data_IF_961546223707
#
_entry.id   IF_961546223707
#
_cell.length_a   1.000
_cell.length_b   1.000
_cell.length_c   1.000
_cell.angle_alpha   90.00
_cell.angle_beta   90.00
_cell.angle_gamma   90.00
#
_symmetry.space_group_name_H-M   'P 1'
#
loop_
_entity.id
_entity.type
_entity.pdbx_description
1 polymer ?
#
# COMPACT_ATOMS: atom_id res chain seq x y z
N UNK A 1 -43.90 -3.72 44.54
CA UNK A 1 -44.95 -3.71 45.20
C UNK A 1 -45.25 -2.43 45.64
N UNK A 2 -46.55 -2.79 45.03
CA UNK A 2 -47.95 -2.15 46.06
C UNK A 2 -48.06 -0.74 45.14
N UNK A 3 -49.36 0.50 45.11
CA UNK A 3 -50.62 -0.02 45.75
C UNK A 3 -51.34 0.87 45.05
N UNK A 4 -52.60 0.84 44.62
CA UNK A 4 -53.69 1.58 43.63
C UNK A 4 -54.63 1.27 45.44
N UNK A 5 -55.40 1.93 45.48
CA UNK A 5 -56.48 2.94 45.36
C UNK A 5 -56.54 4.54 46.21
N UNK A 6 -56.90 5.32 46.33
CA UNK A 6 -58.58 6.03 45.58
C UNK A 6 -59.13 7.46 44.75
N UNK A 7 -60.23 7.85 45.28
CA UNK A 7 -60.72 8.79 44.47
C UNK A 7 -61.65 9.16 46.06
N UNK A 8 -62.16 10.74 45.93
CA UNK A 8 -62.91 10.84 46.58
C UNK A 8 -63.73 12.27 46.48
N UNK A 9 -64.74 13.01 46.63
CA UNK A 9 -65.54 14.25 45.87
C UNK A 9 -66.78 15.12 46.97
N UNK A 10 -67.56 15.66 47.33
CA UNK A 10 -68.04 16.77 47.18
C UNK A 10 -68.64 17.75 47.85
N UNK A 11 -69.33 18.93 48.07
CA UNK A 11 -69.85 19.46 49.11
C UNK A 11 -70.50 20.59 48.40
N UNK A 12 -71.86 20.63 49.33
CA UNK A 12 -73.10 21.58 48.11
C UNK A 12 -73.64 22.22 49.73
N UNK A 13 -74.73 23.43 49.29
CA UNK A 13 -75.81 23.98 49.54
C UNK A 13 -75.44 25.37 51.08
N UNK A 14 -75.85 26.06 51.65
CA UNK A 14 -77.38 26.28 51.98
C UNK A 14 -77.28 27.77 52.83
N UNK A 15 -78.97 27.97 53.14
CA UNK A 15 -79.71 28.11 52.84
C UNK A 15 -80.74 29.60 53.47
N UNK A 16 -81.13 30.82 52.59
CA UNK A 16 -82.19 31.70 52.94
C UNK A 16 -81.61 32.50 54.02
N UNK A 17 -82.45 33.24 54.49
CA UNK A 17 -84.19 33.20 54.34
C UNK A 17 -84.75 34.54 54.40
N UNK A 18 -86.41 34.32 54.36
CA UNK A 18 -87.42 35.80 54.66
C UNK A 18 -87.19 36.59 55.09
N UNK A 19 -88.50 37.70 54.48
CA UNK A 19 -89.00 38.56 55.04
C UNK A 19 -89.38 40.02 54.99
N UNK A 20 -90.11 41.05 54.68
CA UNK A 20 -91.41 40.82 54.92
C UNK A 20 -92.46 42.22 54.26
N UNK A 21 -94.00 41.89 53.98
CA UNK A 21 -94.37 43.00 53.87
C UNK A 21 -94.24 44.00 55.08
N UNK A 22 -94.86 45.42 54.54
CA UNK A 22 -96.05 45.98 55.16
C UNK A 22 -96.85 47.03 54.05
N UNK A 23 -98.47 46.70 54.29
CA UNK A 23 -98.74 48.18 53.32
C UNK A 23 -99.48 48.69 54.68
N UNK A 24 -100.10 50.06 54.08
CA UNK A 24 -100.96 51.22 54.57
C UNK A 24 -100.83 52.44 54.31
N UNK A 25 -102.06 52.81 53.67
CA UNK A 25 -102.94 53.53 53.79
C UNK A 25 -101.98 55.26 53.52
N UNK A 26 -102.16 55.74 52.52
CA UNK A 26 -102.99 56.93 52.12
C UNK A 26 -102.88 58.42 53.69
N UNK A 27 -101.83 59.27 53.36
CA UNK A 27 -102.52 60.74 53.63
C UNK A 27 -103.06 61.57 52.37
N UNK A 28 -103.69 62.14 52.82
CA UNK A 28 -104.17 63.06 51.68
C UNK A 28 -103.59 64.51 51.44
N UNK A 29 -103.12 65.21 50.23
CA UNK A 29 -102.07 66.01 50.70
C UNK A 29 -101.62 66.88 49.24
N UNK A 30 -102.67 67.29 48.39
CA UNK A 30 -102.25 67.99 46.78
C UNK A 30 -101.44 67.69 45.80
N UNK A 31 -101.54 67.18 44.91
CA UNK A 31 -100.56 66.88 43.62
C UNK A 31 -99.73 68.65 43.15
N UNK A 32 -98.87 68.51 43.21
CA UNK A 32 -97.58 69.48 42.79
C UNK A 32 -96.97 68.83 41.44
N UNK A 33 -98.03 68.65 40.46
CA UNK A 33 -97.72 68.16 39.41
C UNK A 33 -96.50 68.21 38.22
N UNK A 34 -95.53 69.64 38.52
CA UNK A 34 -94.69 70.49 37.79
C UNK A 34 -93.33 69.16 38.46
N UNK A 35 -93.10 69.06 39.59
CA UNK A 35 -91.97 68.18 40.06
C UNK A 35 -91.65 67.00 39.53
N UNK A 36 -93.67 66.81 39.48
CA UNK A 36 -93.37 64.89 38.65
C UNK A 36 -93.34 64.83 37.31
N UNK A 37 -93.68 66.17 36.86
CA UNK A 37 -93.00 66.27 35.27
C UNK A 37 -91.86 66.08 35.17
N UNK A 38 -90.74 67.17 35.69
CA UNK A 38 -89.72 66.83 35.71
C UNK A 38 -88.64 65.60 35.68
N UNK A 39 -89.00 65.31 36.72
CA UNK A 39 -88.95 63.91 36.93
C UNK A 39 -89.50 62.78 35.93
N UNK A 40 -89.92 63.15 35.49
CA UNK A 40 -90.53 61.89 34.02
C UNK A 40 -89.83 62.12 32.75
N UNK A 41 -88.90 63.27 33.36
CA UNK A 41 -88.32 63.70 32.12
C UNK A 41 -86.65 63.62 31.91
N UNK A 42 -86.11 63.12 33.18
CA UNK A 42 -84.90 63.29 33.61
C UNK A 42 -85.06 61.61 33.83
N UNK A 43 -86.06 60.71 34.31
CA UNK A 43 -85.98 59.46 34.67
C UNK A 43 -86.39 58.65 32.97
N UNK A 44 -86.95 59.69 31.90
CA UNK A 44 -86.83 59.27 30.43
C UNK A 44 -85.74 59.43 30.07
N UNK A 45 -84.63 60.67 30.12
CA UNK A 45 -83.93 60.60 29.45
C UNK A 45 -82.55 60.05 29.99
N UNK A 46 -81.89 59.70 31.19
CA UNK A 46 -81.78 58.26 31.63
C UNK A 46 -81.96 57.11 31.12
N UNK A 47 -83.19 56.85 31.24
CA UNK A 47 -83.32 55.49 30.71
C UNK A 47 -83.29 55.41 29.22
N UNK A 48 -82.82 56.72 28.38
CA UNK A 48 -82.44 56.71 27.01
C UNK A 48 -81.13 56.94 26.86
N UNK A 49 -80.22 57.29 28.09
CA UNK A 49 -78.81 57.45 28.18
C UNK A 49 -78.51 55.72 27.89
N UNK A 50 -78.98 55.00 28.95
CA UNK A 50 -78.96 53.54 29.87
C UNK A 50 -79.06 52.76 28.46
N UNK A 51 -80.07 53.42 27.42
CA UNK A 51 -80.28 52.61 26.48
C UNK A 51 -79.53 52.60 25.32
N UNK A 52 -78.83 53.79 25.15
CA UNK A 52 -78.21 53.93 24.26
C UNK A 52 -76.35 53.67 24.68
N UNK A 53 -76.21 53.57 25.95
CA UNK A 53 -75.18 52.80 25.96
C UNK A 53 -74.91 51.15 26.40
N UNK A 54 -76.31 50.70 26.48
CA UNK A 54 -76.44 49.15 26.66
C UNK A 54 -76.44 48.63 25.17
N UNK A 55 -76.80 49.75 24.17
CA UNK A 55 -76.78 49.37 22.68
C UNK A 55 -75.07 49.91 22.27
N UNK A 56 -74.56 50.64 22.68
CA UNK A 56 -73.04 51.06 22.56
C UNK A 56 -72.31 49.28 22.94
N UNK A 57 -72.60 48.76 23.33
CA UNK A 57 -72.41 47.86 24.78
C UNK A 57 -72.37 46.77 23.90
N UNK A 58 -73.69 46.66 22.97
CA UNK A 58 -74.10 45.61 23.02
C UNK A 58 -73.43 45.73 21.12
N UNK A 59 -73.34 46.58 20.51
CA UNK A 59 -72.06 46.62 19.19
C UNK A 59 -70.62 46.46 19.51
N UNK A 60 -70.01 46.67 19.98
CA UNK A 60 -69.01 46.79 21.40
C UNK A 60 -68.51 45.34 21.36
N UNK A 61 -69.71 44.34 21.77
CA UNK A 61 -69.55 42.71 21.94
C UNK A 61 -69.55 42.32 20.51
N UNK A 62 -70.56 42.79 19.61
CA UNK A 62 -71.11 42.02 18.38
C UNK A 62 -69.65 41.90 17.65
N UNK A 63 -68.70 43.28 17.75
CA UNK A 63 -67.65 43.40 17.31
C UNK A 63 -66.92 42.26 17.40
N UNK A 64 -66.68 42.15 18.94
CA UNK A 64 -65.77 41.34 19.75
C UNK A 64 -66.44 39.70 19.20
N UNK A 65 -67.49 39.84 19.30
CA UNK A 65 -68.11 38.26 18.63
C UNK A 65 -67.67 37.97 17.23
N UNK A 66 -67.13 39.22 16.48
CA UNK A 66 -66.99 38.77 15.10
C UNK A 66 -65.54 38.63 15.05
N UNK A 67 -64.74 39.68 15.64
CA UNK A 67 -63.25 39.32 15.63
C UNK A 67 -62.81 38.13 16.37
N UNK A 68 -63.68 37.44 17.24
CA UNK A 68 -63.21 35.88 17.99
C UNK A 68 -63.76 34.95 16.82
N UNK A 69 -64.77 35.23 16.06
CA UNK A 69 -65.11 34.09 14.83
C UNK A 69 -63.87 34.48 14.04
N UNK A 70 -63.65 36.02 13.81
CA UNK A 70 -62.57 35.49 12.82
C UNK A 70 -61.04 35.25 12.96
N UNK A 71 -60.63 35.08 14.26
CA UNK A 71 -58.92 35.00 14.88
C UNK A 71 -59.80 33.27 15.10
N UNK A 72 -60.93 32.33 15.35
CA UNK A 72 -61.03 31.67 15.60
C UNK A 72 -61.13 30.63 13.90
N UNK A 73 -61.31 31.61 13.19
CA UNK A 73 -61.51 30.94 11.41
C UNK A 73 -60.03 31.08 10.88
N UNK A 74 -59.22 31.91 11.36
CA UNK A 74 -57.54 31.90 11.11
C UNK A 74 -56.68 31.26 11.99
N UNK A 75 -57.56 30.49 13.04
CA UNK A 75 -56.55 29.85 14.25
C UNK A 75 -56.64 28.25 13.40
N UNK A 76 -58.29 27.94 12.89
CA UNK A 76 -58.87 26.79 12.07
C UNK A 76 -57.98 26.64 11.30
N UNK A 77 -57.77 27.46 9.89
CA UNK A 77 -56.67 27.94 8.92
C UNK A 77 -55.70 27.24 9.23
N UNK A 78 -55.05 27.88 10.24
CA UNK A 78 -53.62 28.10 10.54
C UNK A 78 -53.19 26.39 11.38
N UNK A 79 -53.98 26.36 11.88
CA UNK A 79 -54.16 24.39 12.35
C UNK A 79 -54.27 23.71 11.05
N UNK A 80 -54.89 23.74 10.00
CA UNK A 80 -55.28 22.78 8.73
C UNK A 80 -53.74 23.07 7.99
N UNK A 81 -52.78 24.22 8.18
CA UNK A 81 -52.07 24.35 7.49
C UNK A 81 -50.83 23.95 8.18
N UNK A 82 -50.87 23.53 9.33
CA UNK A 82 -49.48 23.19 10.58
C UNK A 82 -49.40 21.84 10.16
N UNK A 83 -51.14 21.05 10.10
CA UNK A 83 -51.03 19.54 9.95
C UNK A 83 -50.35 19.52 8.28
N UNK A 84 -50.91 19.96 7.53
CA UNK A 84 -50.42 19.96 6.00
C UNK A 84 -48.95 20.07 5.61
N UNK A 85 -48.42 21.10 6.56
CA UNK A 85 -46.75 20.75 6.68
C UNK A 85 -46.11 19.95 7.63
N UNK A 86 -47.24 19.24 8.17
CA UNK A 86 -46.76 18.36 9.36
C UNK A 86 -46.36 16.80 8.37
N UNK A 87 -47.78 16.51 7.79
CA UNK A 87 -48.25 15.78 6.78
C UNK A 87 -47.48 15.34 6.19
N UNK A 88 -46.62 16.23 5.34
CA UNK A 88 -45.74 16.92 4.63
C UNK A 88 -44.81 16.26 4.62
N UNK A 89 -44.31 14.94 5.58
CA UNK A 89 -43.08 13.97 5.75
C UNK A 89 -41.80 14.44 5.68
N UNK A 90 -41.03 14.23 6.89
CA UNK A 90 -39.38 15.03 6.40
C UNK A 90 -38.67 14.01 5.30
N UNK A 91 -38.57 14.50 3.99
CA UNK A 91 -37.63 14.09 2.95
C UNK A 91 -37.40 13.01 2.49
N UNK A 92 -38.07 12.85 1.16
CA UNK A 92 -37.99 11.34 0.82
C UNK A 92 -36.25 11.25 -0.28
N UNK A 93 -36.09 12.12 0.03
CA UNK A 93 -34.35 12.55 -0.37
C UNK A 93 -33.58 11.95 0.54
N UNK A 94 -33.81 11.76 2.14
CA UNK A 94 -33.36 10.89 3.29
C UNK A 94 -33.20 9.51 3.15
N UNK A 95 -34.07 9.12 2.53
CA UNK A 95 -34.36 7.39 1.74
C UNK A 95 -33.71 7.39 0.48
N UNK A 96 -33.87 7.90 -0.26
CA UNK A 96 -32.71 8.21 -0.93
C UNK A 96 -31.25 8.06 -0.80
N UNK A 97 -30.98 8.67 0.19
CA UNK A 97 -29.85 9.12 0.39
C UNK A 97 -29.22 7.42 1.37
N UNK A 98 -30.30 7.31 2.33
CA UNK A 98 -29.94 5.92 3.35
C UNK A 98 -29.79 5.21 1.95
N UNK A 99 -30.49 4.65 0.85
CA UNK A 99 -30.26 3.25 0.06
C UNK A 99 -29.18 3.56 -1.18
N UNK A 100 -28.59 4.77 -1.13
CA UNK A 100 -27.43 5.09 -1.58
C UNK A 100 -26.22 5.05 -0.95
N UNK A 101 -26.18 5.01 0.45
CA UNK A 101 -25.45 4.56 1.61
C UNK A 101 -24.98 3.22 1.86
N UNK A 102 -25.88 2.39 1.52
CA UNK A 102 -26.59 0.55 2.12
C UNK A 102 -26.03 0.40 0.66
N UNK A 103 -25.92 0.90 -0.65
CA UNK A 103 -25.39 0.34 -1.75
C UNK A 103 -23.90 0.55 -1.74
N UNK A 104 -23.42 1.73 -1.69
CA UNK A 104 -21.77 1.87 -1.46
C UNK A 104 -21.27 0.96 -0.35
N UNK A 105 -22.05 0.66 1.00
CA UNK A 105 -21.93 -0.08 1.84
C UNK A 105 -21.28 -1.44 1.49
N UNK A 106 -22.35 -2.31 0.96
CA UNK A 106 -22.58 -3.39 -0.33
C UNK A 106 -21.45 -3.53 -1.16
N UNK A 107 -21.47 -2.43 -1.79
CA UNK A 107 -19.92 -2.09 -2.64
C UNK A 107 -18.44 -2.73 -2.14
N UNK A 108 -18.70 -2.04 -1.12
CA UNK A 108 -17.54 -1.86 -0.37
C UNK A 108 -16.81 -3.64 0.17
N UNK A 109 -17.98 -4.21 0.60
CA UNK A 109 -18.20 -5.67 1.33
C UNK A 109 -17.57 -5.96 0.18
N UNK A 110 -18.08 -6.06 -1.07
CA UNK A 110 -17.66 -6.75 -2.17
C UNK A 110 -16.11 -6.49 -2.70
N UNK A 111 -16.37 -5.86 -2.56
CA UNK A 111 -14.78 -4.97 -2.52
C UNK A 111 -13.70 -5.55 -1.96
N UNK A 112 -13.85 -5.32 -0.38
CA UNK A 112 -12.92 -5.98 0.37
C UNK A 112 -13.05 -7.46 0.39
N UNK A 113 -13.90 -7.97 0.39
CA UNK A 113 -13.94 -9.56 -0.24
C UNK A 113 -13.18 -10.29 -1.21
N UNK A 114 -13.44 -9.37 -2.41
CA UNK A 114 -12.25 -9.86 -3.86
C UNK A 114 -11.01 -9.51 -3.64
N UNK A 115 -10.74 -8.20 -3.13
CA UNK A 115 -9.23 -7.65 -2.83
C UNK A 115 -8.83 -9.01 -1.88
N UNK A 116 -9.57 -9.69 -0.75
CA UNK A 116 -9.10 -10.46 0.13
C UNK A 116 -8.44 -12.32 -0.63
N UNK A 117 -9.35 -12.31 -1.58
CA UNK A 117 -9.05 -13.38 -2.66
C UNK A 117 -7.95 -13.37 -3.57
N UNK A 118 -8.06 -11.95 -3.99
CA UNK A 118 -6.73 -11.81 -4.93
C UNK A 118 -5.61 -11.29 -3.93
N UNK A 119 -5.49 -11.18 -2.85
CA UNK A 119 -4.37 -11.07 -1.66
C UNK A 119 -3.95 -12.48 -1.59
N UNK A 120 -5.33 -13.55 -1.50
CA UNK A 120 -4.74 -14.73 -1.24
C UNK A 120 -4.38 -15.60 -2.30
N UNK A 121 -5.09 -15.65 -3.40
CA UNK A 121 -4.36 -15.97 -4.72
C UNK A 121 -2.90 -15.46 -4.91
N UNK A 122 -2.77 -13.99 -4.64
CA UNK A 122 -0.99 -13.42 -4.99
C UNK A 122 -0.01 -14.07 -3.98
N UNK A 123 -0.20 -14.77 -2.72
CA UNK A 123 0.27 -15.29 -1.81
C UNK A 123 0.76 -16.92 -2.05
N UNK A 124 -0.53 -17.65 -2.64
CA UNK A 124 -0.14 -18.62 -3.23
C UNK A 124 0.51 -18.76 -4.10
N UNK A 125 0.61 -17.78 -5.19
CA UNK A 125 1.42 -17.96 -6.58
C UNK A 125 2.61 -17.61 -6.16
N UNK A 126 3.15 -16.82 -5.16
CA UNK A 126 4.21 -15.99 -4.66
C UNK A 126 5.15 -17.97 -3.68
N UNK A 127 4.65 -18.48 -2.95
CA UNK A 127 4.62 -19.73 -2.30
C UNK A 127 4.79 -21.04 -3.20
N UNK A 128 4.26 -20.67 -4.91
CA UNK A 128 4.60 -21.60 -5.76
C UNK A 128 5.38 -21.05 -6.43
N UNK A 129 5.93 -19.85 -6.76
CA UNK A 129 7.08 -19.47 -7.75
C UNK A 129 8.31 -19.81 -6.80
N UNK A 130 8.25 -19.47 -5.40
CA UNK A 130 9.49 -19.70 -4.44
C UNK A 130 10.18 -21.36 -4.49
N UNK A 131 8.77 -22.33 -4.34
CA UNK A 131 8.73 -23.69 -4.16
C UNK A 131 9.51 -24.04 -5.63
N UNK A 132 8.94 -23.33 -7.36
CA UNK A 132 9.81 -23.49 -8.40
C UNK A 132 11.22 -23.18 -8.46
N UNK A 133 11.73 -21.94 -7.90
CA UNK A 133 12.71 -21.35 -8.19
C UNK A 133 13.70 -22.46 -7.13
N UNK A 134 13.56 -22.83 -5.94
CA UNK A 134 14.24 -23.67 -4.93
C UNK A 134 14.40 -24.99 -6.09
N UNK A 135 13.28 -25.59 -6.20
CA UNK A 135 13.86 -26.83 -7.52
C UNK A 135 14.31 -26.64 -8.45
N UNK A 136 14.60 -25.67 -9.50
CA UNK A 136 15.22 -25.09 -10.63
C UNK A 136 16.75 -25.08 -10.00
N UNK A 137 17.02 -24.26 -8.48
CA UNK A 137 18.51 -24.42 -8.01
C UNK A 137 18.99 -25.85 -7.71
N UNK A 138 17.85 -26.49 -7.26
CA UNK A 138 18.49 -27.99 -6.78
C UNK A 138 18.77 -29.06 -8.08
N UNK A 139 17.38 -29.12 -9.25
CA UNK A 139 17.94 -29.40 -10.25
C UNK A 139 19.44 -28.92 -11.29
N UNK A 140 19.85 -27.13 -11.24
CA UNK A 140 20.61 -26.71 -11.91
C UNK A 140 21.82 -27.44 -10.94
N UNK A 141 21.75 -27.84 -9.36
CA UNK A 141 23.37 -28.10 -8.58
C UNK A 141 23.57 -29.77 -9.05
N UNK A 142 22.43 -30.40 -9.39
CA UNK A 142 22.07 -31.80 -9.73
C UNK A 142 22.76 -31.98 -10.93
N UNK A 143 22.26 -31.32 -12.07
CA UNK A 143 23.24 -31.17 -13.22
C UNK A 143 24.26 -31.44 -13.19
N UNK A 144 24.85 -29.74 -12.87
CA UNK A 144 26.29 -29.49 -12.52
C UNK A 144 27.61 -30.78 -12.04
N UNK A 145 26.49 -31.18 -11.18
CA UNK A 145 27.34 -32.70 -10.24
C UNK A 145 27.31 -33.49 -11.22
N UNK A 146 26.15 -34.00 -12.20
CA UNK A 146 26.22 -35.06 -12.94
C UNK A 146 27.51 -34.20 -14.54
N UNK A 147 27.14 -33.51 -14.40
CA UNK A 147 28.52 -32.69 -15.19
C UNK A 147 29.93 -33.10 -15.18
N UNK A 148 30.28 -32.74 -13.95
CA UNK A 148 31.28 -33.24 -13.34
C UNK A 148 31.89 -34.43 -12.95
N UNK A 149 30.76 -35.10 -12.57
CA UNK A 149 31.28 -36.69 -12.49
C UNK A 149 31.35 -37.13 -13.83
N UNK A 150 30.65 -36.93 -14.75
CA UNK A 150 31.00 -37.27 -16.24
C UNK A 150 32.28 -37.00 -17.43
N UNK A 151 32.67 -35.51 -16.69
CA UNK A 151 33.74 -35.20 -16.92
C UNK A 151 34.64 -36.11 -16.08
N UNK A 152 34.89 -36.51 -14.77
CA UNK A 152 35.77 -37.36 -14.45
C UNK A 152 35.64 -38.99 -14.46
N UNK A 153 34.36 -39.49 -15.56
CA UNK A 153 34.34 -40.88 -16.04
C UNK A 153 34.56 -40.45 -17.39
N UNK A 154 35.23 -39.58 -17.72
CA UNK A 154 35.50 -39.33 -18.85
C UNK A 154 37.09 -39.29 -19.28
N UNK A 155 37.97 -39.06 -18.28
CA UNK A 155 38.83 -38.76 -17.63
C UNK A 155 39.95 -39.91 -17.02
N UNK A 156 38.81 -41.15 -16.38
CA UNK A 156 39.26 -41.88 -16.27
C UNK A 156 39.37 -43.33 -17.54
N UNK A 157 38.37 -43.28 -18.48
CA UNK A 157 38.38 -43.87 -19.76
C UNK A 157 39.45 -43.60 -20.48
N UNK A 158 40.23 -41.97 -20.98
CA UNK A 158 41.00 -41.38 -20.95
C UNK A 158 42.33 -41.57 -20.74
N UNK A 159 42.62 -42.15 -19.40
CA UNK A 159 43.75 -42.92 -18.66
C UNK A 159 43.58 -44.24 -18.90
N UNK A 160 42.33 -45.27 -18.78
CA UNK A 160 42.18 -46.53 -19.08
C UNK A 160 43.03 -46.84 -20.17
N UNK A 161 42.80 -45.77 -21.45
CA UNK A 161 42.77 -46.47 -22.57
C UNK A 161 44.76 -46.37 -22.75
N UNK A 162 45.18 -45.21 -22.37
CA UNK A 162 46.30 -44.57 -22.40
C UNK A 162 47.12 -45.63 -21.68
N UNK A 163 46.75 -46.31 -20.62
CA UNK A 163 47.47 -47.51 -19.93
C UNK A 163 47.32 -49.23 -20.34
N UNK A 164 46.19 -48.90 -21.39
CA UNK A 164 46.06 -49.96 -22.62
C UNK A 164 47.20 -49.89 -23.63
N UNK A 165 47.33 -48.81 -24.02
CA UNK A 165 48.29 -48.51 -24.66
C UNK A 165 49.69 -49.05 -24.55
N UNK A 166 49.95 -48.23 -23.50
CA UNK A 166 51.85 -48.89 -22.99
C UNK A 166 51.66 -50.31 -23.09
N UNK A 167 50.18 -51.08 -21.86
CA UNK A 167 50.87 -52.39 -22.29
C UNK A 167 50.70 -53.05 -23.52
N UNK A 168 49.78 -52.64 -24.51
CA UNK A 168 49.96 -52.94 -26.04
C UNK A 168 51.34 -53.22 -26.84
N UNK A 169 51.90 -51.63 -26.57
CA UNK A 169 53.10 -51.25 -27.01
C UNK A 169 54.20 -51.99 -25.94
N UNK A 170 54.15 -51.96 -24.79
CA UNK A 170 55.07 -53.33 -24.32
C UNK A 170 55.31 -54.86 -24.56
N UNK A 171 53.49 -55.51 -24.59
CA UNK A 171 53.60 -56.81 -25.45
C UNK A 171 54.48 -57.04 -26.32
N UNK A 172 53.99 -55.98 -27.85
CA UNK A 172 54.86 -56.15 -28.75
C UNK A 172 56.26 -55.72 -28.95
N UNK A 173 56.84 -54.89 -27.82
CA UNK A 173 58.32 -54.93 -27.90
C UNK A 173 59.10 -56.20 -27.13
N UNK A 174 58.31 -57.29 -26.20
CA UNK A 174 58.35 -58.14 -25.77
C UNK A 174 58.23 -59.14 -27.32
N UNK A 175 57.14 -59.28 -27.63
CA UNK A 175 57.24 -60.43 -28.49
C UNK A 175 58.06 -59.79 -29.82
N UNK A 176 58.71 -58.82 -29.93
CA UNK A 176 59.76 -58.26 -31.07
C UNK A 176 60.96 -59.01 -29.98
N UNK A 177 61.42 -58.84 -28.87
CA UNK A 177 62.13 -59.37 -28.35
C UNK A 177 62.81 -60.91 -28.34
N UNK A 178 61.39 -61.65 -28.09
CA UNK A 178 61.13 -62.92 -28.24
C UNK A 178 61.80 -63.52 -29.58
N UNK A 179 61.45 -62.97 -30.49
CA UNK A 179 61.42 -63.11 -32.24
C UNK A 179 62.62 -62.72 -32.36
N UNK A 180 63.35 -61.58 -31.69
CA UNK A 180 65.27 -61.97 -31.86
C UNK A 180 65.80 -62.66 -31.10
N UNK A 181 65.64 -63.03 -30.06
CA UNK A 181 66.23 -64.31 -29.33
C UNK A 181 66.16 -65.61 -30.14
N UNK A 182 64.53 -65.74 -30.66
CA UNK A 182 64.26 -67.16 -31.43
C UNK A 182 65.49 -66.95 -32.77
N UNK A 183 65.91 -65.90 -33.24
CA UNK A 183 66.38 -66.15 -34.38
C UNK A 183 67.75 -65.84 -34.19
N UNK A 184 68.27 -65.54 -33.29
CA UNK A 184 69.52 -65.54 -32.73
C UNK A 184 69.97 -67.34 -32.75
N UNK A 185 68.98 -67.82 -31.49
CA UNK A 185 69.33 -69.42 -31.06
C UNK A 185 69.04 -70.03 -32.37
N UNK A 186 68.38 -69.71 -33.50
CA UNK A 186 68.01 -71.10 -34.54
C UNK A 186 69.33 -70.48 -35.56
N UNK A 187 70.15 -69.70 -35.18
CA UNK A 187 71.55 -69.19 -36.16
C UNK A 187 72.74 -69.42 -35.28
N UNK A 188 73.01 -69.81 -33.89
CA UNK A 188 73.72 -70.32 -33.43
C UNK A 188 73.48 -71.83 -33.58
N UNK A 189 72.67 -72.37 -33.51
CA UNK A 189 72.07 -73.97 -33.75
C UNK A 189 72.27 -74.47 -34.94
N UNK A 190 72.52 -73.34 -36.22
CA UNK A 190 72.87 -73.74 -37.40
C UNK A 190 74.21 -73.40 -37.37
N UNK A 191 75.14 -72.87 -36.99
CA UNK A 191 76.51 -72.25 -36.62
C UNK A 191 77.06 -73.60 -36.16
N UNK A 192 76.68 -74.09 -35.03
CA UNK A 192 76.90 -75.22 -33.88
C UNK A 192 76.69 -76.56 -35.74
N UNK A 193 75.57 -76.76 -36.07
CA UNK A 193 75.57 -77.70 -36.91
C UNK A 193 76.56 -77.21 -37.99
N UNK A 194 76.88 -76.75 -38.49
CA UNK A 194 78.36 -76.12 -39.27
C UNK A 194 79.49 -76.62 -38.91
N UNK A 195 80.08 -76.46 -37.68
CA UNK A 195 80.80 -76.59 -36.97
C UNK A 195 80.83 -78.63 -37.16
N UNK A 196 79.84 -78.62 -36.39
CA UNK A 196 80.03 -80.52 -36.50
C UNK A 196 79.79 -81.22 -37.65
N UNK A 197 79.22 -80.49 -38.76
CA UNK A 197 79.38 -81.35 -39.86
C UNK A 197 80.99 -81.21 -40.61
N UNK A 198 81.25 -79.59 -40.73
CA UNK A 198 83.23 -79.31 -40.91
C UNK A 198 83.81 -80.44 -39.98
N UNK A 199 83.55 -80.83 -38.75
CA UNK A 199 84.57 -82.03 -37.97
C UNK A 199 84.19 -83.20 -38.49
N UNK A 200 82.76 -83.40 -39.11
CA UNK A 200 82.74 -84.56 -39.51
C UNK A 200 82.92 -84.94 -41.00
N UNK A 201 83.10 -83.82 -41.94
CA UNK A 201 83.71 -84.06 -42.98
C UNK A 201 84.96 -83.47 -43.59
N UNK A 202 85.86 -83.72 -42.68
CA UNK A 202 87.72 -83.71 -42.94
C UNK A 202 88.55 -85.25 -42.88
N UNK A 203 88.26 -86.09 -44.07
CA UNK A 203 89.15 -86.72 -44.50
C UNK A 203 88.78 -86.39 -45.93
N UNK A 204 90.32 -86.31 -46.94
CA UNK A 204 90.52 -86.47 -48.07
C UNK A 204 89.55 -86.53 -49.44
N UNK A 205 90.26 -85.15 -50.37
CA UNK A 205 89.94 -85.31 -51.94
C UNK A 205 91.01 -84.89 -52.70
N UNK A 206 91.54 -85.77 -53.36
CA UNK A 206 92.97 -85.84 -53.95
C UNK A 206 93.16 -84.29 -55.22
N UNK A 207 93.98 -83.91 -55.50
CA UNK A 207 94.65 -82.78 -56.16
C UNK A 207 94.49 -82.95 -57.72
N UNK A 208 93.82 -82.80 -58.47
CA UNK A 208 94.10 -82.81 -59.98
C UNK A 208 94.46 -81.16 -59.90
N UNK A 209 95.13 -80.76 -61.24
CA UNK A 209 95.69 -79.43 -61.18
C UNK A 209 95.05 -78.59 -62.20
N UNK A 210 94.10 -77.34 -62.10
CA UNK A 210 93.90 -76.57 -62.80
C UNK A 210 95.24 -75.32 -62.78
N UNK A 211 94.90 -74.61 -63.48
CA UNK A 211 96.01 -73.46 -63.46
C UNK A 211 95.94 -72.58 -61.61
N UNK A 212 96.04 -72.49 -60.83
CA UNK A 212 96.14 -71.97 -59.44
C UNK A 212 96.13 -70.81 -59.58
N UNK A 213 97.27 -70.34 -60.56
CA UNK A 213 98.01 -69.03 -60.64
C UNK A 213 96.82 -68.06 -61.05
N UNK A 214 95.80 -68.53 -61.67
CA UNK A 214 94.67 -67.53 -62.27
C UNK A 214 93.47 -67.28 -61.27
N UNK A 215 93.13 -68.88 -60.20
CA UNK A 215 92.16 -68.88 -59.84
C UNK A 215 92.54 -68.26 -58.17
N UNK A 216 93.30 -68.19 -58.21
CA UNK A 216 93.86 -67.55 -56.92
C UNK A 216 94.06 -66.27 -57.09
N UNK A 217 94.50 -65.52 -58.33
CA UNK A 217 94.52 -64.06 -58.60
C UNK A 217 92.60 -63.78 -58.89
N UNK A 218 92.06 -64.48 -59.53
CA UNK A 218 90.55 -64.21 -59.74
C UNK A 218 89.63 -63.94 -58.51
N UNK A 219 90.18 -65.21 -57.57
CA UNK A 219 89.40 -65.39 -56.23
C UNK A 219 89.93 -63.93 -55.55
N UNK A 220 90.79 -63.06 -55.25
CA UNK A 220 91.54 -62.32 -54.86
C UNK A 220 90.82 -60.96 -55.19
N UNK A 221 91.01 -60.46 -56.56
CA UNK A 221 90.17 -59.66 -57.15
C UNK A 221 88.92 -59.44 -57.00
N UNK A 222 88.49 -60.80 -56.61
CA UNK A 222 86.99 -60.91 -56.08
C UNK A 222 86.75 -60.46 -54.53
N UNK A 223 87.75 -60.59 -53.51
CA UNK A 223 87.62 -60.32 -52.63
C UNK A 223 88.12 -58.76 -52.37
N UNK A 224 88.85 -58.68 -52.69
CA UNK A 224 89.11 -56.83 -52.91
C UNK A 224 88.25 -56.29 -53.59
N UNK A 225 87.21 -56.83 -54.45
CA UNK A 225 86.24 -55.84 -55.14
C UNK A 225 85.21 -56.15 -53.85
N UNK A 226 85.04 -57.15 -53.37
CA UNK A 226 83.92 -57.06 -52.63
C UNK A 226 84.13 -56.65 -51.45
N UNK A 227 85.15 -56.62 -50.27
CA UNK A 227 85.59 -55.67 -49.37
C UNK A 227 85.51 -54.39 -49.79
N UNK A 228 85.95 -53.43 -50.85
CA UNK A 228 86.04 -52.18 -51.66
C UNK A 228 84.21 -52.29 -51.83
N UNK A 229 83.21 -52.82 -52.19
CA UNK A 229 81.84 -52.85 -52.39
C UNK A 229 80.94 -52.07 -50.60
N UNK A 230 81.76 -53.64 -49.50
CA UNK A 230 81.01 -53.53 -48.58
C UNK A 230 82.13 -52.16 -47.67
N UNK A 231 82.81 -52.08 -47.53
CA UNK A 231 83.40 -50.64 -47.22
C UNK A 231 82.70 -49.31 -48.06
N UNK A 232 82.38 -49.21 -49.11
CA UNK A 232 81.65 -48.56 -49.69
C UNK A 232 80.19 -48.22 -49.26
N UNK A 233 79.22 -49.70 -49.04
CA UNK A 233 78.25 -49.80 -48.78
C UNK A 233 78.00 -49.48 -46.97
N UNK A 234 78.08 -49.85 -46.33
CA UNK A 234 79.01 -50.02 -44.84
C UNK A 234 79.14 -47.56 -44.95
N UNK A 235 79.95 -47.09 -45.77
CA UNK A 235 80.33 -45.75 -45.43
C UNK A 235 78.94 -44.60 -45.99
N UNK A 236 78.39 -45.59 -46.89
CA UNK A 236 76.67 -45.27 -47.16
C UNK A 236 75.72 -45.06 -46.16
N UNK A 237 75.94 -46.72 -45.71
CA UNK A 237 74.74 -46.46 -44.65
C UNK A 237 74.70 -45.35 -43.30
N UNK A 238 76.47 -45.49 -43.11
CA UNK A 238 76.55 -44.59 -41.97
C UNK A 238 75.89 -42.92 -42.19
N UNK A 239 76.38 -42.86 -43.39
CA UNK A 239 75.96 -41.14 -43.97
C UNK A 239 74.79 -40.95 -43.70
N UNK A 240 73.79 -41.76 -44.95
CA UNK A 240 72.34 -41.84 -44.47
C UNK A 240 71.83 -42.23 -42.78
N UNK A 241 72.26 -43.01 -42.11
CA UNK A 241 71.96 -43.01 -40.90
C UNK A 241 72.75 -41.54 -40.11
N UNK A 242 73.78 -41.11 -39.99
CA UNK A 242 73.99 -39.91 -39.43
C UNK A 242 72.62 -38.67 -40.39
N UNK A 243 72.64 -38.64 -41.33
CA UNK A 243 71.45 -37.75 -41.87
C UNK A 243 70.46 -38.05 -41.50
N UNK A 244 69.72 -39.24 -41.12
CA UNK A 244 68.28 -39.54 -40.76
C UNK A 244 68.14 -39.16 -39.05
N UNK A 245 69.38 -39.28 -38.13
CA UNK A 245 69.50 -39.09 -37.24
C UNK A 245 69.19 -37.21 -36.74
N UNK A 246 69.80 -36.50 -37.91
CA UNK A 246 70.16 -35.14 -38.30
C UNK A 246 69.40 -34.67 -38.52
N UNK A 247 68.34 -35.36 -39.79
CA UNK A 247 66.89 -34.34 -39.41
C UNK A 247 65.69 -35.05 -39.30
N UNK A 248 65.81 -36.23 -38.26
CA UNK A 248 64.94 -36.22 -37.03
C UNK A 248 65.07 -35.12 -35.87
N UNK A 249 66.70 -34.80 -35.32
CA UNK A 249 66.88 -33.82 -34.39
C UNK A 249 66.58 -32.83 -35.05
N UNK A 250 66.19 -32.25 -35.98
CA UNK A 250 65.83 -30.85 -37.02
C UNK A 250 64.45 -30.77 -36.43
N UNK A 251 63.62 -31.68 -37.21
CA UNK A 251 62.06 -31.39 -36.77
C UNK A 251 61.78 -31.62 -35.76
N UNK A 252 62.14 -32.63 -34.47
CA UNK A 252 62.11 -32.18 -33.15
C UNK A 252 62.48 -30.97 -32.42
N UNK A 253 63.59 -30.17 -32.81
CA UNK A 253 63.54 -29.07 -32.48
C UNK A 253 62.78 -28.03 -32.77
N UNK A 254 62.45 -28.10 -34.05
CA UNK A 254 61.63 -27.44 -34.73
C UNK A 254 59.48 -27.57 -34.02
N UNK A 255 59.35 -29.19 -33.74
CA UNK A 255 58.29 -29.02 -33.29
C UNK A 255 58.14 -28.59 -31.72
N UNK A 256 59.57 -28.79 -31.00
CA UNK A 256 59.83 -27.86 -29.70
C UNK A 256 59.89 -26.51 -29.96
N UNK A 257 60.11 -25.99 -30.79
CA UNK A 257 60.11 -24.22 -31.06
C UNK A 257 58.54 -23.55 -31.63
N UNK A 258 57.78 -24.59 -31.92
CA UNK A 258 56.50 -24.61 -32.48
C UNK A 258 55.54 -24.33 -31.11
N UNK A 259 55.39 -25.54 -29.78
CA UNK A 259 55.03 -26.00 -28.84
C UNK A 259 55.81 -24.44 -27.84
N UNK A 260 56.52 -24.54 -28.17
CA UNK A 260 57.14 -22.91 -27.37
C UNK A 260 56.53 -21.45 -27.66
N UNK A 261 56.02 -21.30 -29.43
CA UNK A 261 55.51 -20.21 -29.61
C UNK A 261 53.69 -20.55 -29.01
N UNK A 262 53.45 -21.40 -29.39
CA UNK A 262 51.86 -21.55 -28.62
C UNK A 262 51.91 -21.09 -27.26
N UNK A 263 52.69 -21.88 -26.90
CA UNK A 263 52.75 -22.00 -24.62
C UNK A 263 52.80 -20.06 -24.64
N UNK A 264 53.81 -19.48 -25.71
CA UNK A 264 54.04 -17.88 -25.20
C UNK A 264 53.01 -17.77 -25.62
N UNK A 265 51.57 -17.80 -26.55
CA UNK A 265 50.73 -17.20 -27.12
C UNK A 265 49.79 -16.86 -26.16
N UNK A 266 49.03 -18.77 -25.92
CA UNK A 266 48.11 -18.81 -24.91
C UNK A 266 48.53 -18.14 -24.03
N UNK A 267 50.15 -18.34 -22.85
CA UNK A 267 50.22 -17.01 -22.11
C UNK A 267 49.77 -15.47 -22.58
N UNK A 268 50.08 -15.08 -23.24
CA UNK A 268 49.98 -13.74 -23.66
C UNK A 268 48.36 -13.18 -23.77
N UNK A 269 47.65 -14.66 -24.19
CA UNK A 269 46.17 -14.34 -24.44
C UNK A 269 45.46 -14.48 -23.27
N UNK A 270 46.00 -14.95 -22.34
CA UNK A 270 45.83 -15.08 -20.79
C UNK A 270 45.38 -14.04 -19.90
N UNK A 271 46.95 -13.44 -20.13
CA UNK A 271 47.25 -11.94 -19.42
C UNK A 271 46.65 -11.11 -20.23
N UNK A 272 46.37 -10.83 -21.74
CA UNK A 272 45.18 -10.19 -22.33
C UNK A 272 43.52 -10.57 -21.76
N UNK A 273 43.17 -11.62 -21.39
CA UNK A 273 42.07 -11.83 -20.61
C UNK A 273 41.97 -11.30 -19.11
N UNK A 274 43.21 -11.33 -18.29
CA UNK A 274 43.28 -11.21 -16.93
C UNK A 274 42.93 -9.38 -16.92
N UNK A 275 43.92 -8.99 -17.82
CA UNK A 275 43.60 -7.30 -17.52
C UNK A 275 42.21 -7.03 -17.97
N UNK A 276 41.79 -7.60 -19.10
CA UNK A 276 40.08 -6.85 -20.02
C UNK A 276 38.85 -7.12 -18.45
N UNK A 277 39.22 -8.23 -17.80
CA UNK A 277 38.58 -8.75 -16.60
C UNK A 277 38.81 -8.05 -15.31
N UNK A 278 40.19 -7.48 -15.14
CA UNK A 278 40.61 -6.33 -14.17
C UNK A 278 40.23 -4.93 -14.43
N UNK A 279 39.73 -4.84 -15.91
CA UNK A 279 39.21 -3.46 -16.19
C UNK A 279 37.50 -3.28 -15.93
N UNK A 280 37.20 -4.31 -16.36
CA UNK A 280 35.83 -4.76 -16.13
C UNK A 280 35.13 -4.66 -15.00
N UNK A 281 35.95 -5.97 -13.96
CA UNK A 281 36.05 -5.47 -12.57
C UNK A 281 35.93 -4.05 -12.27
N UNK A 282 36.75 -3.08 -12.41
CA UNK A 282 36.99 -1.63 -11.90
C UNK A 282 35.96 -0.87 -12.42
N UNK A 283 35.58 -1.26 -13.90
CA UNK A 283 34.03 -0.41 -14.11
C UNK A 283 32.88 -0.38 -13.73
N UNK A 284 32.80 -1.72 -13.28
CA UNK A 284 31.68 -2.49 -12.45
C UNK A 284 31.58 -1.73 -11.19
N UNK A 285 32.33 -2.36 -10.47
CA UNK A 285 32.52 -1.44 -9.29
C UNK A 285 32.32 0.19 -9.10
N UNK A 286 32.30 0.96 -10.39
CA UNK A 286 33.06 2.54 -10.28
C UNK A 286 31.17 2.52 -10.66
N UNK A 287 30.51 1.72 -11.00
CA UNK A 287 28.80 2.10 -11.39
C UNK A 287 28.14 1.54 -10.51
N UNK A 288 28.73 0.64 -9.76
CA UNK A 288 28.32 0.50 -8.51
C UNK A 288 28.49 1.15 -7.25
N UNK A 289 29.23 2.16 -7.18
CA UNK A 289 29.66 3.35 -6.49
C UNK A 289 28.68 4.66 -7.23
N UNK A 290 28.74 4.98 -8.18
CA UNK A 290 27.65 5.68 -8.83
C UNK A 290 26.43 5.37 -8.64
N UNK A 291 25.69 4.51 -8.21
CA UNK A 291 24.50 3.89 -8.20
C UNK A 291 24.55 4.24 -6.73
N UNK A 292 25.08 4.05 -5.90
CA UNK A 292 25.09 3.66 -4.48
C UNK A 292 24.98 5.66 -4.16
N UNK A 293 25.52 6.02 -4.59
CA UNK A 293 25.58 7.98 -4.73
C UNK A 293 24.18 8.53 -5.32
N UNK A 294 23.98 7.77 -6.24
CA UNK A 294 22.72 8.34 -6.29
C UNK A 294 21.55 8.02 -5.58
N UNK A 295 21.30 6.63 -5.15
CA UNK A 295 20.51 6.16 -4.25
C UNK A 295 20.53 7.31 -2.96
N UNK A 296 21.62 7.16 -2.64
CA UNK A 296 22.09 8.18 -1.72
C UNK A 296 21.59 9.48 -1.50
N UNK A 297 21.84 10.23 -2.52
CA UNK A 297 21.48 11.30 -2.92
C UNK A 297 20.24 11.58 -2.93
N UNK A 298 19.23 10.53 -3.54
CA UNK A 298 17.75 10.68 -3.62
C UNK A 298 17.20 10.11 -2.64
N UNK A 299 17.72 9.21 -1.30
CA UNK A 299 17.02 9.42 0.14
C UNK A 299 17.11 10.71 0.82
N UNK A 300 18.58 11.10 0.93
CA UNK A 300 18.24 12.71 1.25
C UNK A 300 17.54 13.79 0.59
N UNK A 301 17.05 13.73 -0.91
CA UNK A 301 15.88 14.92 -1.30
C UNK A 301 14.99 14.14 -0.69
N UNK A 302 14.23 12.70 -0.53
CA UNK A 302 13.26 12.45 -0.19
C UNK A 302 12.94 12.63 1.28
N UNK A 303 14.21 12.49 2.28
CA UNK A 303 13.62 13.05 3.63
C UNK A 303 13.77 14.22 3.58
N UNK A 304 14.41 15.37 2.86
CA UNK A 304 14.18 16.72 2.67
C UNK A 304 12.72 17.14 2.44
N UNK A 305 12.19 16.08 1.39
CA UNK A 305 11.08 16.57 0.87
C UNK A 305 9.58 16.32 2.44
N UNK A 306 9.87 14.96 2.60
CA UNK A 306 9.06 14.97 4.23
C UNK A 306 9.26 16.13 4.99
N UNK A 307 10.84 16.30 5.47
CA UNK A 307 10.90 17.16 6.59
C UNK A 307 9.89 18.75 6.09
N UNK A 308 10.15 19.04 5.01
CA UNK A 308 9.25 20.32 4.31
C UNK A 308 7.73 19.97 5.09
N UNK A 309 7.42 18.58 4.62
CA UNK A 309 5.81 18.36 4.67
C UNK A 309 5.50 18.36 5.67
N UNK A 310 6.12 17.87 6.35
CA UNK A 310 6.06 17.74 8.15
C UNK A 310 5.79 18.90 8.55
N UNK A 311 6.44 20.14 7.94
CA UNK A 311 6.61 21.39 8.88
C UNK A 311 5.56 21.81 8.33
N UNK A 312 4.95 21.67 7.47
CA UNK A 312 3.92 22.47 6.95
C UNK A 312 2.82 21.62 7.18
N UNK A 313 2.69 20.36 7.96
CA UNK A 313 1.68 19.55 8.24
C UNK A 313 1.49 20.44 10.11
N UNK A 314 2.37 21.04 10.57
CA UNK A 314 3.17 21.60 11.87
C UNK A 314 2.39 22.91 11.87
N UNK A 315 2.51 24.03 10.79
CA UNK A 315 2.20 25.03 10.45
C UNK A 315 0.45 25.12 10.09
N UNK A 316 -0.03 24.30 9.30
CA UNK A 316 -1.23 24.09 9.31
C UNK A 316 -2.67 23.73 10.97
N UNK A 317 -1.30 23.16 11.71
CA UNK A 317 -1.94 22.37 12.94
C UNK A 317 -1.85 23.38 13.80
N UNK A 318 -1.13 24.76 13.85
CA UNK A 318 -0.95 25.75 15.04
C UNK A 318 -2.13 26.59 14.13
N UNK A 319 -1.94 27.37 12.94
CA UNK A 319 -2.76 27.90 12.29
C UNK A 319 -4.28 27.49 13.22
N UNK A 320 -5.11 26.25 12.58
CA UNK A 320 -6.10 25.48 13.25
C UNK A 320 -6.19 25.62 14.60
N UNK A 321 -5.41 25.58 15.51
CA UNK A 321 -5.18 26.15 16.86
C UNK A 321 -5.48 27.65 16.95
N UNK A 322 -5.12 28.50 16.47
CA UNK A 322 -4.86 30.14 16.81
C UNK A 322 -6.36 30.04 16.24
N UNK A 323 -6.87 29.95 15.32
CA UNK A 323 -8.75 29.79 14.53
C UNK A 323 -9.39 29.07 15.44
N UNK A 324 -8.99 28.32 16.27
CA UNK A 324 -10.01 27.15 17.16
C UNK A 324 -9.87 28.64 18.85
N UNK A 325 -8.71 29.40 19.07
CA UNK A 325 -8.63 30.04 20.24
C UNK A 325 -9.46 31.43 19.79
N UNK A 326 -9.09 31.79 18.50
CA UNK A 326 -9.94 33.18 18.35
C UNK A 326 -12.04 32.98 18.13
N UNK A 327 -11.93 32.21 17.91
CA UNK A 327 -13.13 31.61 17.89
C UNK A 327 -13.62 31.59 18.91
N UNK A 328 -13.24 30.80 19.93
CA UNK A 328 -13.62 30.97 21.62
C UNK A 328 -13.65 32.67 21.80
N UNK A 329 -12.51 33.28 21.81
CA UNK A 329 -12.91 34.65 22.21
C UNK A 329 -13.76 35.55 21.72
N UNK A 330 -14.21 35.40 20.27
CA UNK A 330 -15.44 35.55 19.69
C UNK A 330 -16.47 35.49 20.23
N UNK A 331 -16.75 33.82 21.01
CA UNK A 331 -17.72 33.81 21.92
C UNK A 331 -18.36 34.40 22.71
N UNK A 332 -16.82 34.38 23.62
CA UNK A 332 -16.67 35.00 24.57
C UNK A 332 -17.13 36.13 24.77
N UNK A 333 -16.90 37.15 24.09
CA UNK A 333 -17.04 38.52 23.73
C UNK A 333 -18.42 38.91 23.09
N UNK A 334 -19.11 37.92 22.32
CA UNK A 334 -20.15 37.36 22.46
C UNK A 334 -21.18 37.36 23.42
N UNK A 335 -20.89 36.52 24.14
CA UNK A 335 -21.30 36.71 25.79
C UNK A 335 -22.10 37.91 26.85
N UNK A 336 -19.98 38.36 26.24
CA UNK A 336 -20.20 39.69 27.36
C UNK A 336 -21.15 40.48 26.69
N UNK A 337 -21.23 40.77 25.42
CA UNK A 337 -22.10 41.73 24.65
C UNK A 337 -23.55 41.85 25.01
N UNK A 338 -23.89 40.48 24.65
CA UNK A 338 -25.10 39.91 25.38
C UNK A 338 -25.77 40.15 26.68
N UNK A 339 -25.14 39.95 27.75
CA UNK A 339 -24.88 40.49 29.34
C UNK A 339 -25.14 42.09 28.93
N UNK A 340 -24.51 42.91 28.32
CA UNK A 340 -24.42 44.19 28.33
C UNK A 340 -25.94 45.04 27.58
N UNK A 341 -26.43 44.11 26.79
CA UNK A 341 -27.51 44.38 26.09
C UNK A 341 -28.88 44.08 27.24
N UNK A 342 -28.67 43.03 28.06
CA UNK A 342 -29.56 42.68 28.75
C UNK A 342 -29.43 43.66 30.21
N UNK A 343 -27.89 44.05 30.59
CA UNK A 343 -28.08 45.37 31.84
C UNK A 343 -28.57 46.40 30.83
N UNK A 344 -28.81 47.32 29.65
CA UNK A 344 -29.27 48.38 29.13
C UNK A 344 -30.45 47.97 28.97
N UNK A 345 -31.25 46.64 28.65
CA UNK A 345 -32.52 46.71 28.76
C UNK A 345 -33.29 46.26 30.02
N UNK A 346 -32.81 46.25 31.57
CA UNK A 346 -33.27 46.64 32.74
C UNK A 346 -32.87 47.69 33.27
N UNK A 347 -32.00 48.56 32.91
CA UNK A 347 -31.94 49.64 33.17
C UNK A 347 -32.63 50.79 31.93
N UNK A 348 -33.53 50.65 31.44
CA UNK A 348 -34.29 51.23 30.64
C UNK A 348 -35.78 50.72 30.87
N UNK A 349 -35.85 49.51 31.43
CA UNK A 349 -37.04 49.40 32.26
C UNK A 349 -37.42 50.40 33.15
N UNK A 350 -36.05 50.08 34.16
CA UNK A 350 -36.25 51.03 35.12
C UNK A 350 -36.59 52.69 35.37
N UNK A 351 -35.80 53.45 34.57
CA UNK A 351 -36.04 54.61 34.24
C UNK A 351 -37.60 54.69 33.05
N UNK A 352 -38.31 53.73 32.62
CA UNK A 352 -39.21 54.11 32.31
C UNK A 352 -40.45 53.66 33.26
N UNK A 353 -40.59 52.65 33.99
CA UNK A 353 -41.06 52.80 35.76
C UNK A 353 -40.83 54.41 36.83
N UNK A 354 -39.69 54.68 36.57
CA UNK A 354 -39.36 56.20 37.29
C UNK A 354 -40.06 57.43 36.25
N UNK A 355 -40.23 57.49 35.25
CA UNK A 355 -40.94 58.06 34.40
C UNK A 355 -42.71 58.04 34.68
N UNK A 356 -43.23 56.74 34.77
CA UNK A 356 -44.27 56.70 35.38
C UNK A 356 -44.46 56.56 36.67
N UNK A 357 -43.83 57.02 37.43
CA UNK A 357 -44.02 57.53 38.94
C UNK A 357 -43.93 59.08 38.91
N UNK A 358 -43.21 59.93 38.01
CA UNK A 358 -43.29 61.09 37.79
C UNK A 358 -44.54 62.14 37.27
N UNK A 359 -44.88 61.32 36.66
CA UNK A 359 -46.17 61.61 35.50
C UNK A 359 -47.39 61.93 36.07
N UNK A 360 -47.93 63.10 36.55
CA UNK A 360 -48.81 63.60 36.63
C UNK A 360 -49.76 64.06 35.35
N UNK A 361 -51.07 64.47 35.02
CA UNK A 361 -51.35 64.38 32.95
C UNK A 361 -51.83 65.60 33.10
N UNK A 362 -51.29 66.24 32.08
CA UNK A 362 -51.86 67.40 31.26
C UNK A 362 -51.90 66.72 29.68
N UNK A 363 -52.72 67.30 28.76
CA UNK A 363 -52.78 67.31 27.57
C UNK A 363 -52.80 68.39 26.86
N UNK A 364 -52.37 68.63 25.32
CA UNK A 364 -52.17 67.24 24.62
C UNK A 364 -51.97 67.65 23.21
N UNK A 365 -50.55 67.44 22.07
CA UNK A 365 -49.99 67.08 20.97
C UNK A 365 -49.60 67.91 20.80
N UNK A 366 -48.51 67.77 19.83
CA UNK A 366 -48.65 67.18 18.39
C UNK A 366 -47.65 66.64 17.79
N UNK A 367 -47.49 65.62 17.27
CA UNK A 367 -46.51 65.10 16.27
C UNK A 367 -44.95 65.14 16.23
N UNK A 368 -43.81 64.20 16.25
CA UNK A 368 -43.26 63.74 15.60
C UNK A 368 -42.99 62.09 15.57
N UNK A 369 -43.32 61.29 14.22
CA UNK A 369 -42.90 60.08 14.42
C UNK A 369 -41.13 59.95 13.76
N UNK A 370 -40.18 59.11 14.39
CA UNK A 370 -39.07 58.20 14.02
C UNK A 370 -40.00 57.20 14.46
N UNK A 371 -39.04 56.08 13.23
CA UNK A 371 -39.86 54.62 13.56
C UNK A 371 -38.80 53.60 13.55
N UNK A 372 -38.47 52.77 14.78
CA UNK A 372 -37.85 51.61 14.63
C UNK A 372 -38.75 50.44 15.01
N UNK A 373 -38.48 49.45 14.63
CA UNK A 373 -39.30 48.12 15.24
C UNK A 373 -38.74 47.25 16.33
N UNK A 374 -39.92 46.86 17.24
CA UNK A 374 -39.51 45.67 17.87
C UNK A 374 -40.03 44.75 17.91
N UNK A 375 -38.87 43.68 18.38
CA UNK A 375 -38.83 42.14 17.80
C UNK A 375 -39.51 40.99 19.22
N UNK A 376 -40.15 40.45 18.58
CA UNK A 376 -40.35 39.80 20.08
C UNK A 376 -39.46 38.69 20.53
N UNK A 377 -38.98 38.61 21.64
CA UNK A 377 -38.40 37.68 22.64
C UNK A 377 -39.38 37.58 23.40
N UNK A 378 -39.60 36.25 23.02
CA UNK A 378 -40.56 35.26 23.68
C UNK A 378 -39.62 34.34 24.93
N UNK A 379 -39.80 34.26 26.19
CA UNK A 379 -39.08 33.51 27.14
C UNK A 379 -38.84 32.10 27.13
N UNK A 380 -37.74 32.27 26.61
CA UNK A 380 -37.65 30.27 26.33
C UNK A 380 -37.35 29.42 28.02
N UNK A 381 -38.06 28.94 28.67
CA UNK A 381 -37.17 28.09 30.21
C UNK A 381 -36.13 27.21 29.46
N UNK A 382 -35.09 27.22 30.56
CA UNK A 382 -34.13 26.02 31.08
C UNK A 382 -34.45 24.64 30.57
N UNK A 383 -33.74 24.50 29.62
CA UNK A 383 -33.87 23.12 29.03
C UNK A 383 -32.19 22.85 28.98
N UNK A 384 -31.93 21.47 29.27
CA UNK A 384 -30.66 20.88 29.92
C UNK A 384 -29.93 20.62 28.54
N UNK A 385 -28.79 21.60 28.16
CA UNK A 385 -28.28 20.97 26.78
C UNK A 385 -27.08 19.90 26.76
N UNK A 386 -27.47 18.58 26.57
CA UNK A 386 -26.85 17.97 26.80
C UNK A 386 -25.45 17.70 25.71
N UNK A 387 -24.34 18.16 25.93
CA UNK A 387 -23.80 18.22 24.84
C UNK A 387 -22.68 16.15 24.66
N UNK A 388 -23.26 16.23 23.38
CA UNK A 388 -22.47 14.94 22.86
C UNK A 388 -21.43 14.89 22.49
N UNK A 389 -20.51 14.56 23.20
CA UNK A 389 -18.73 14.24 22.46
C UNK A 389 -18.80 13.19 21.55
N UNK A 390 -18.12 13.52 20.35
CA UNK A 390 -17.73 12.60 19.16
C UNK A 390 -16.08 12.28 18.53
N UNK A 391 -15.85 11.29 19.70
CA UNK A 391 -14.56 11.35 19.17
C UNK A 391 -14.53 10.00 17.69
N UNK A 392 -13.79 10.80 17.53
CA UNK A 392 -12.89 10.25 15.65
C UNK A 392 -11.36 9.78 15.89
N UNK A 393 -11.40 8.42 15.37
CA UNK A 393 -9.98 7.61 15.38
C UNK A 393 -10.04 7.51 14.01
N UNK A 394 -8.78 7.91 13.39
CA UNK A 394 -8.40 7.79 11.83
C UNK A 394 -7.29 7.23 11.82
N UNK A 395 -7.08 5.91 11.28
CA UNK A 395 -5.91 5.22 10.67
C UNK A 395 -5.57 5.56 9.87
N UNK A 396 -4.42 6.27 9.01
CA UNK A 396 -3.41 6.33 8.23
C UNK A 396 -2.68 5.31 7.78
N UNK A 397 -2.41 5.24 6.65
CA UNK A 397 -0.93 4.51 6.08
C UNK A 397 -0.19 5.18 5.17
N UNK A 398 0.96 5.60 4.67
CA UNK A 398 1.40 6.05 3.14
C UNK A 398 0.53 7.12 2.42
N UNK A 399 -0.05 7.77 3.33
CA UNK A 399 -1.38 9.05 3.11
C UNK A 399 -2.70 9.06 2.66
N UNK A 400 -3.15 7.32 3.02
CA UNK A 400 -3.94 7.31 2.72
C UNK A 400 -5.20 7.09 3.64
N UNK A 401 -6.33 7.13 4.01
CA UNK A 401 -7.05 6.96 5.34
C UNK A 401 -7.78 5.42 5.09
N UNK A 402 -6.98 4.69 5.63
CA UNK A 402 -7.42 3.62 5.70
C UNK A 402 -8.73 2.79 6.22
N UNK A 403 -9.05 3.41 7.17
CA UNK A 403 -9.95 3.16 8.63
C UNK A 403 -10.75 4.58 8.99
N UNK A 404 -12.14 5.18 8.88
CA UNK A 404 -12.28 6.03 10.04
C UNK A 404 -13.41 5.33 11.03
N UNK A 405 -12.84 5.11 12.28
CA UNK A 405 -13.91 5.15 13.69
C UNK A 405 -14.23 6.04 13.77
N UNK A 406 -15.74 6.01 14.30
CA UNK A 406 -17.20 7.24 15.09
C UNK A 406 -17.40 6.54 15.97
N UNK A 407 -16.74 7.03 17.63
CA UNK A 407 -17.63 6.61 18.40
C UNK A 407 -18.15 7.19 19.49
N UNK A 408 -19.58 7.53 19.94
CA UNK A 408 -20.52 8.33 20.11
C UNK A 408 -20.82 8.01 21.67
N UNK A 409 -19.67 8.67 22.25
CA UNK A 409 -19.74 8.72 24.01
C UNK A 409 -21.03 9.67 24.30
N UNK A 410 -21.87 9.07 24.93
CA UNK A 410 -22.94 9.86 25.79
C UNK A 410 -22.71 9.20 27.27
N UNK A 411 -22.08 10.80 27.67
CA UNK A 411 -22.12 10.98 29.45
C UNK A 411 -23.69 11.03 29.60
N UNK A 412 -23.50 9.69 31.10
CA UNK A 412 -24.50 10.30 31.68
C UNK A 412 -24.67 11.36 32.51
N UNK A 413 -25.97 11.63 32.95
CA UNK A 413 -25.92 12.83 34.32
C UNK A 413 -25.19 12.23 35.59
#
# INVERSE_FOLDING_TARGET
MHRVPPASPPVRSHRGPRGTHPAARLGSGRMDFSLATALNSEFRETRTSERVEMMELNDRFASYIEKVRLLEQQNKVLVLELNQARDQEPSRLGDVYQEQLRVLRLHVEQLGTAKARLEIERDNLAQDLSSLQQKLQDEVTLRLEAESNLAAYRQDVDNGTLARLDLERRVGTLQDEIAFLRKVHEEELRELQEQLSRQRVHVEVDASKPDLTAALRDIRSQYEAVAASNAQETEQWYKSKFADLTDAAARQNEALRAAKQEANEYRRQLQALTCDLEALRGSNESLERQLRELEERYALETAGYQDTVARLEEDIQSLKEEMARHLQDYQDLLNVKLALDMEIATYRKLLEGEESRITIPVQSFSNLQVRENSLDTKSVSETHVKRRIVVKTVETRDGEVLKESKQEHKEGP
#
